data_IF_335397844352
#
_entry.id   IF_335397844352
#
_cell.length_a   1.000
_cell.length_b   1.000
_cell.length_c   1.000
_cell.angle_alpha   90.00
_cell.angle_beta   90.00
_cell.angle_gamma   90.00
#
_symmetry.space_group_name_H-M   'P 1'
#
loop_
_entity.id
_entity.type
_entity.pdbx_description
1 polymer ?
#
# COMPACT_ATOMS: atom_id res chain seq x y z
N UNK A 1 6.32 -18.41 -0.14
CA UNK A 1 6.50 -17.74 -1.59
C UNK A 1 7.70 -18.20 -1.64
N UNK A 2 8.23 -19.02 -3.18
CA UNK A 2 10.07 -19.02 -3.24
C UNK A 2 10.07 -17.94 -3.93
N UNK A 3 11.49 -17.83 -4.48
CA UNK A 3 11.86 -16.63 -4.86
C UNK A 3 11.98 -16.19 -6.31
N UNK A 4 11.56 -17.25 -6.99
CA UNK A 4 11.17 -17.27 -8.56
C UNK A 4 9.66 -16.66 -8.72
N UNK A 5 8.77 -17.10 -7.73
CA UNK A 5 7.49 -16.22 -8.00
C UNK A 5 7.50 -14.87 -7.09
N UNK A 6 8.31 -14.53 -6.32
CA UNK A 6 8.51 -13.27 -5.63
C UNK A 6 8.97 -12.52 -6.69
N UNK A 7 9.98 -13.24 -7.74
CA UNK A 7 10.34 -11.84 -8.82
C UNK A 7 9.60 -11.97 -9.59
N UNK A 8 8.60 -12.93 -10.00
CA UNK A 8 7.55 -12.45 -10.90
C UNK A 8 6.44 -11.51 -10.62
N UNK A 9 6.14 -11.34 -9.58
CA UNK A 9 5.37 -10.43 -8.72
C UNK A 9 5.67 -9.41 -8.82
N UNK A 10 7.00 -9.00 -9.10
CA UNK A 10 7.47 -7.73 -8.85
C UNK A 10 7.89 -7.57 -10.10
N UNK A 11 8.69 -8.43 -10.86
CA UNK A 11 8.61 -7.59 -12.45
C UNK A 11 7.11 -6.94 -13.42
N UNK A 12 5.66 -7.91 -12.70
CA UNK A 12 5.05 -7.22 -13.26
C UNK A 12 3.76 -6.39 -12.60
N UNK A 13 4.20 -6.25 -11.70
CA UNK A 13 4.13 -5.04 -10.23
C UNK A 13 4.56 -3.71 -10.46
N UNK A 14 5.82 -3.84 -9.98
CA UNK A 14 6.85 -3.07 -10.26
C UNK A 14 6.67 -1.38 -11.03
N UNK A 15 6.64 -2.37 -12.19
CA UNK A 15 5.97 -1.19 -13.80
C UNK A 15 5.27 -0.47 -13.56
N UNK A 16 4.31 -0.58 -12.96
CA UNK A 16 2.95 0.16 -12.35
C UNK A 16 3.39 1.56 -11.56
N UNK A 17 4.41 1.06 -10.51
CA UNK A 17 4.36 2.21 -9.30
C UNK A 17 5.29 3.45 -10.09
N UNK A 18 5.95 3.49 -11.50
CA UNK A 18 6.50 3.95 -12.41
C UNK A 18 5.64 4.52 -13.49
N UNK A 19 4.24 4.71 -13.48
CA UNK A 19 3.39 5.50 -14.02
C UNK A 19 3.67 7.12 -14.18
N UNK A 20 3.92 7.90 -14.91
CA UNK A 20 3.81 9.20 -14.72
C UNK A 20 3.23 10.38 -14.14
N UNK A 21 2.02 9.51 -14.13
CA UNK A 21 1.53 10.84 -12.75
C UNK A 21 1.25 10.59 -11.19
N UNK A 22 2.18 9.42 -10.53
CA UNK A 22 2.48 9.59 -9.40
C UNK A 22 3.52 10.41 -9.11
N UNK A 23 3.60 11.07 -8.36
CA UNK A 23 4.72 11.40 -7.57
C UNK A 23 4.90 11.52 -5.65
N UNK A 24 4.05 10.43 -5.64
CA UNK A 24 4.26 9.93 -3.47
C UNK A 24 4.17 8.30 -3.95
N UNK A 25 2.81 8.11 -4.27
CA UNK A 25 2.51 6.26 -5.19
C UNK A 25 3.23 5.89 -5.98
N UNK A 26 4.80 5.65 -6.55
CA UNK A 26 5.56 5.90 -7.12
C UNK A 26 6.79 4.52 -6.21
N UNK A 27 8.03 4.18 -7.26
CA UNK A 27 8.71 2.97 -6.39
C UNK A 27 9.15 3.07 -5.44
N UNK A 28 9.47 4.49 -5.29
CA UNK A 28 9.85 5.03 -3.65
C UNK A 28 9.84 4.57 -2.83
N UNK A 29 8.25 4.77 -2.56
CA UNK A 29 7.21 4.69 -1.75
C UNK A 29 7.23 3.32 -1.51
N UNK A 30 7.37 2.07 -2.64
CA UNK A 30 6.81 1.16 -2.58
C UNK A 30 7.99 0.67 -1.82
N UNK A 31 9.47 0.98 -2.12
CA UNK A 31 10.55 0.77 -1.46
C UNK A 31 10.70 0.96 0.08
N UNK A 32 10.06 1.64 0.42
CA UNK A 32 10.03 1.88 1.80
C UNK A 32 9.03 1.31 3.02
N UNK A 33 8.05 1.10 2.20
CA UNK A 33 6.80 0.34 3.12
C UNK A 33 7.55 -1.17 3.13
N UNK A 34 8.25 -1.54 1.98
CA UNK A 34 9.15 -3.03 1.92
C UNK A 34 9.88 -3.29 2.57
N UNK A 35 10.91 -2.31 2.91
CA UNK A 35 11.82 -1.68 4.22
C UNK A 35 11.56 -1.84 5.69
N UNK A 36 10.24 -1.02 5.65
CA UNK A 36 9.67 -1.52 6.85
C UNK A 36 9.24 -2.57 6.85
N UNK A 37 8.56 -3.27 6.37
CA UNK A 37 8.10 -4.73 6.75
C UNK A 37 9.09 -5.41 6.71
N UNK A 38 10.30 -5.72 5.91
CA UNK A 38 11.51 -6.50 6.49
C UNK A 38 12.18 -6.26 7.31
N UNK A 39 12.59 -4.88 8.17
CA UNK A 39 12.57 -4.72 9.65
C UNK A 39 12.11 -5.41 10.62
N UNK A 40 10.44 -5.42 10.38
CA UNK A 40 9.34 -5.52 11.43
C UNK A 40 10.00 -7.75 11.07
N UNK A 41 9.92 -8.00 10.12
CA UNK A 41 9.90 -9.83 9.89
C UNK A 41 10.86 -10.23 10.44
N UNK A 42 12.49 -9.17 10.57
CA UNK A 42 13.70 -9.75 11.18
C UNK A 42 13.33 -9.82 13.07
N UNK A 43 12.88 -8.55 13.32
CA UNK A 43 12.39 -8.61 14.32
C UNK A 43 11.39 -9.65 14.89
N UNK A 44 10.89 -10.51 13.90
CA UNK A 44 9.92 -11.68 14.20
C UNK A 44 8.35 -11.17 15.10
N UNK A 45 7.91 -9.73 14.33
CA UNK A 45 6.99 -9.63 14.70
C UNK A 45 5.73 -9.49 14.21
N UNK A 46 6.07 -9.91 12.81
CA UNK A 46 5.12 -10.75 12.07
C UNK A 46 4.94 -12.34 11.99
N UNK A 47 3.51 -12.27 11.82
CA UNK A 47 3.23 -13.73 11.64
C UNK A 47 3.33 -14.61 10.48
N UNK A 48 3.06 -13.77 9.49
CA UNK A 48 3.17 -14.18 8.40
C UNK A 48 3.69 -13.28 7.32
N UNK A 49 4.95 -13.13 7.24
CA UNK A 49 5.48 -11.85 6.88
C UNK A 49 5.93 -12.19 5.13
N UNK A 50 5.82 -13.21 4.38
CA UNK A 50 5.44 -12.97 3.34
C UNK A 50 3.82 -12.76 2.47
N UNK A 51 3.02 -12.82 3.34
CA UNK A 51 1.25 -12.24 3.16
C UNK A 51 1.63 -10.84 3.24
N UNK A 52 2.12 -10.37 4.72
CA UNK A 52 2.20 -8.73 4.06
C UNK A 52 3.45 -8.70 3.32
N UNK A 53 4.20 -8.57 2.73
CA UNK A 53 4.99 -8.23 2.01
C UNK A 53 4.21 -8.58 0.19
N UNK A 54 3.63 -9.61 0.06
CA UNK A 54 2.61 -9.55 -0.79
C UNK A 54 1.65 -8.61 -0.94
N UNK A 55 0.74 -8.61 0.06
CA UNK A 55 0.29 -7.52 0.01
C UNK A 55 0.37 -5.51 0.15
N UNK A 56 2.07 -5.07 0.48
CA UNK A 56 1.92 -4.21 0.26
C UNK A 56 3.07 -4.08 -0.95
N UNK A 57 3.05 -5.41 -1.65
CA UNK A 57 3.75 -4.93 -3.13
C UNK A 57 2.73 -4.42 -4.11
N UNK A 58 1.14 -4.82 -3.61
CA UNK A 58 0.13 -4.93 -4.18
C UNK A 58 -0.67 -3.64 -4.05
N UNK A 59 -0.81 -3.34 -3.03
CA UNK A 59 -1.65 -2.04 -2.37
C UNK A 59 -1.88 -0.86 -3.33
N UNK A 60 -0.45 -0.23 -3.76
CA UNK A 60 -0.89 0.55 -4.81
C UNK A 60 -0.99 0.45 -6.13
N UNK A 61 -1.01 -1.35 -6.78
CA UNK A 61 -0.51 -1.29 -8.08
C UNK A 61 -1.10 -1.00 -8.99
N UNK A 62 -2.81 -0.87 -8.57
CA UNK A 62 -3.75 -0.34 -9.55
C UNK A 62 -3.99 1.35 -8.66
N UNK A 63 -3.38 2.69 -9.15
CA UNK A 63 -3.64 3.82 -8.98
C UNK A 63 -4.08 5.13 -9.42
N UNK A 64 -5.18 5.07 -9.89
CA UNK A 64 -5.40 6.33 -10.88
C UNK A 64 -6.38 7.40 -9.89
N UNK A 65 -5.98 8.57 -10.28
CA UNK A 65 -6.33 10.21 -9.78
C UNK A 65 -6.95 10.68 -10.51
N UNK A 66 -8.44 11.05 -10.53
CA UNK A 66 -9.34 10.24 -9.52
C UNK A 66 -9.54 8.95 -9.91
N UNK A 67 -9.95 8.15 -8.68
CA UNK A 67 -10.04 7.17 -9.03
C UNK A 67 -11.41 6.56 -9.84
N UNK A 68 -11.20 5.56 -11.02
CA UNK A 68 -12.67 5.01 -11.44
C UNK A 68 -13.51 4.55 -10.54
N UNK A 69 -14.04 3.68 -11.44
CA UNK A 69 -15.86 3.51 -10.43
C UNK A 69 -15.70 2.01 -9.37
N UNK A 70 -14.42 1.73 -9.38
CA UNK A 70 -13.96 0.70 -8.55
C UNK A 70 -12.80 1.41 -7.93
N UNK A 71 -12.73 1.65 -6.26
CA UNK A 71 -11.35 2.04 -5.37
C UNK A 71 -10.26 1.85 -5.59
N UNK A 72 -8.90 2.17 -5.75
CA UNK A 72 -7.71 1.99 -5.97
C UNK A 72 -7.50 0.40 -5.44
N UNK A 73 -7.64 0.45 -4.34
CA UNK A 73 -7.42 -1.06 -3.04
C UNK A 73 -8.12 -1.96 -3.91
N UNK A 74 -9.61 -1.58 -3.81
CA UNK A 74 -10.35 -3.10 -4.37
C UNK A 74 -9.38 -3.57 -5.87
N UNK A 75 -9.32 -2.14 -6.61
CA UNK A 75 -8.68 -2.67 -7.96
C UNK A 75 -7.55 -3.52 -7.71
N UNK A 76 -6.77 -3.19 -7.09
CA UNK A 76 -5.07 -3.64 -6.42
C UNK A 76 -5.09 -5.06 -6.08
N UNK A 77 -6.36 -5.14 -5.23
CA UNK A 77 -6.65 -6.40 -4.81
C UNK A 77 -7.48 -7.37 -5.86
N UNK A 78 -7.98 -6.95 -6.43
CA UNK A 78 -9.00 -7.83 -7.79
C UNK A 78 -7.38 -8.27 -8.53
N UNK A 79 -6.58 -7.38 -8.74
CA UNK A 79 -5.19 -7.63 -9.60
C UNK A 79 -4.40 -9.04 -8.95
N UNK A 80 -4.09 -8.71 -7.42
CA UNK A 80 -3.51 -9.41 -6.51
C UNK A 80 -4.18 -10.91 -7.13
N UNK A 81 -5.47 -11.30 -6.76
CA UNK A 81 -6.21 -12.44 -6.92
C UNK A 81 -6.65 -13.23 -7.96
N UNK A 82 -6.35 -12.11 -9.26
CA UNK A 82 -5.85 -12.61 -10.32
C UNK A 82 -4.81 -13.00 -11.05
N UNK A 83 -3.66 -12.80 -10.47
CA UNK A 83 -2.27 -13.06 -10.76
C UNK A 83 -1.77 -13.76 -10.49
N UNK A 84 -2.46 -14.00 -9.42
CA UNK A 84 -1.96 -14.76 -7.96
C UNK A 84 -2.66 -16.32 -8.05
N UNK A 85 -3.88 -16.51 -8.82
CA UNK A 85 -4.67 -17.56 -8.95
C UNK A 85 -3.90 -18.75 -9.56
N UNK A 86 -4.14 -20.37 -8.79
CA UNK A 86 -3.22 -20.83 -9.16
C UNK A 86 -1.96 -21.31 -9.26
N UNK A 87 -0.85 -20.18 -8.83
CA UNK A 87 0.04 -20.08 -8.15
C UNK A 87 0.40 -20.03 -6.34
N UNK A 88 -0.56 -19.55 -5.85
CA UNK A 88 -0.30 -19.36 -4.72
C UNK A 88 -1.83 -19.65 -3.93
N UNK A 89 -1.71 -20.51 -2.73
CA UNK A 89 -2.47 -21.02 -1.65
C UNK A 89 -3.86 -19.67 -1.70
N UNK A 90 -5.49 -20.38 -1.71
CA UNK A 90 -6.31 -19.66 -1.96
C UNK A 90 -6.27 -18.63 -0.34
N UNK A 91 -5.74 -18.84 0.65
CA UNK A 91 -5.49 -18.85 1.86
C UNK A 91 -4.84 -17.56 1.79
N UNK A 92 -3.59 -17.41 1.27
CA UNK A 92 -2.45 -16.56 1.09
C UNK A 92 -3.11 -15.41 0.52
N UNK A 93 -3.72 -15.49 -0.74
CA UNK A 93 -4.18 -14.60 -1.46
C UNK A 93 -5.25 -14.13 -1.13
N UNK A 94 -6.44 -14.53 -0.66
CA UNK A 94 -7.44 -14.03 0.48
C UNK A 94 -7.19 -13.21 1.87
N UNK A 95 -6.28 -13.65 2.48
CA UNK A 95 -5.09 -12.81 3.34
C UNK A 95 -4.37 -11.62 3.39
N UNK A 96 -3.90 -11.71 1.65
CA UNK A 96 -3.09 -10.39 0.96
C UNK A 96 -4.42 -9.44 0.45
N UNK A 97 -5.05 -9.84 -0.06
CA UNK A 97 -6.13 -9.19 -0.61
C UNK A 97 -7.08 -8.55 0.57
N UNK A 98 -7.46 -9.00 1.72
CA UNK A 98 -8.14 -8.73 2.39
C UNK A 98 -6.95 -6.84 3.44
N UNK A 99 -5.81 -7.94 3.31
CA UNK A 99 -4.76 -6.30 3.97
C UNK A 99 -4.91 -4.74 3.12
N UNK A 100 -4.78 -5.41 1.35
CA UNK A 100 -4.98 -4.40 0.77
C UNK A 100 -6.15 -3.60 0.36
N UNK A 101 -7.57 -3.99 0.86
CA UNK A 101 -8.74 -3.37 0.80
C UNK A 101 -8.73 -2.54 2.39
N UNK A 102 -7.83 -2.84 3.16
CA UNK A 102 -7.94 -2.57 4.60
C UNK A 102 -7.33 -1.41 4.23
N UNK A 103 -6.46 -1.13 3.66
CA UNK A 103 -5.92 0.34 3.12
C UNK A 103 -6.53 1.58 3.02
N UNK A 104 -8.03 1.14 2.27
CA UNK A 104 -9.12 2.02 2.13
C UNK A 104 -9.48 2.67 3.58
N UNK A 105 -9.66 2.20 4.48
CA UNK A 105 -10.02 3.01 5.15
C UNK A 105 -9.21 3.19 6.56
N UNK A 106 -7.80 3.09 6.21
CA UNK A 106 -6.92 4.20 7.52
C UNK A 106 -7.46 4.96 8.47
N UNK A 107 -7.08 4.86 9.70
CA UNK A 107 -7.62 5.29 10.64
C UNK A 107 -9.24 5.47 10.92
N UNK A 108 -10.01 4.80 10.47
CA UNK A 108 -11.46 4.36 10.41
C UNK A 108 -11.43 2.73 10.68
N UNK A 109 -10.76 1.80 10.78
CA UNK A 109 -10.81 0.77 11.73
C UNK A 109 -10.22 0.27 12.56
N UNK A 110 -10.97 -0.28 13.35
CA UNK A 110 -10.62 -1.06 15.20
C UNK A 110 -9.49 -1.77 15.45
N UNK A 111 -8.76 -1.79 16.13
CA UNK A 111 -7.48 -2.36 15.84
C UNK A 111 -8.30 -4.05 16.15
N UNK A 112 -9.41 -4.18 17.11
CA UNK A 112 -9.55 -5.26 16.63
C UNK A 112 -10.39 -6.38 15.93
N UNK A 113 -10.93 -5.08 14.59
CA UNK A 113 -11.45 -5.63 13.21
C UNK A 113 -10.50 -6.82 12.41
N UNK A 114 -8.79 -6.38 12.84
CA UNK A 114 -7.42 -6.73 11.88
C UNK A 114 -7.01 -7.70 12.57
N UNK A 115 -6.19 -8.23 11.75
CA UNK A 115 -5.07 -9.01 12.20
C UNK A 115 -4.03 -8.40 12.70
N UNK A 116 -3.08 -9.12 13.67
CA UNK A 116 -1.47 -8.25 13.93
C UNK A 116 -1.07 -7.90 12.54
N UNK A 117 -1.10 -8.61 12.01
CA UNK A 117 -0.08 -8.57 10.58
C UNK A 117 -0.64 -7.58 9.58
N UNK A 118 -2.33 -7.47 9.77
CA UNK A 118 -2.94 -6.27 8.81
C UNK A 118 -2.41 -5.49 9.16
N UNK A 119 -2.32 -4.82 10.58
CA UNK A 119 -2.37 -4.01 11.82
C UNK A 119 -0.71 -3.18 11.61
N UNK A 120 0.58 -3.97 10.90
CA UNK A 120 1.18 -4.03 11.02
C UNK A 120 1.93 -3.29 9.25
N UNK A 121 0.89 -4.49 8.38
CA UNK A 121 0.49 -3.65 6.94
C UNK A 121 0.38 -2.19 6.73
N UNK A 122 -0.75 -1.74 7.55
CA UNK A 122 -0.96 -0.85 7.62
C UNK A 122 0.05 0.73 8.22
N UNK A 123 0.03 0.22 9.63
CA UNK A 123 1.32 0.97 10.19
C UNK A 123 2.69 1.17 9.04
N UNK A 124 2.95 -0.43 8.33
CA UNK A 124 4.60 0.14 7.14
C UNK A 124 3.76 1.31 5.82
N UNK A 125 2.51 1.11 5.49
CA UNK A 125 2.29 2.14 4.38
C UNK A 125 2.38 3.66 4.96
N UNK A 126 1.69 3.67 6.22
CA UNK A 126 1.39 5.08 7.08
C UNK A 126 3.07 5.52 7.99
N UNK A 127 4.22 4.80 7.31
CA UNK A 127 5.47 5.07 8.19
C UNK A 127 6.03 6.16 8.08
N UNK A 128 5.02 6.77 6.72
CA UNK A 128 5.65 8.37 6.21
C UNK A 128 5.45 9.05 7.39
N UNK A 129 4.22 9.32 7.90
CA UNK A 129 4.06 10.03 8.99
C UNK A 129 4.76 10.29 10.18
N UNK A 130 5.77 9.30 10.10
CA UNK A 130 6.82 9.08 11.34
C UNK A 130 8.43 9.38 11.00
N UNK A 131 8.53 10.07 9.91
CA UNK A 131 9.63 10.01 8.95
C UNK A 131 10.19 11.51 9.40
N UNK A 132 11.73 11.56 9.49
CA UNK A 132 12.42 12.88 9.02
C UNK A 132 11.60 13.77 8.43
N UNK A 133 11.91 15.09 9.18
CA UNK A 133 10.96 16.43 8.91
C UNK A 133 11.10 16.63 7.18
N UNK A 134 12.44 16.55 6.36
CA UNK A 134 12.78 16.60 5.50
C UNK A 134 11.74 15.85 4.56
N UNK A 135 12.11 14.44 4.57
CA UNK A 135 10.90 13.40 4.29
C UNK A 135 9.67 14.05 4.05
N UNK A 136 9.31 14.27 5.33
CA UNK A 136 7.75 14.17 5.37
C UNK A 136 7.31 15.21 4.58
N UNK A 137 8.17 16.54 4.66
CA UNK A 137 7.77 17.60 3.79
C UNK A 137 7.67 17.59 2.06
N UNK A 138 8.53 16.52 2.14
CA UNK A 138 9.01 16.36 0.57
C UNK A 138 7.21 15.05 0.37
N UNK A 139 7.37 14.14 0.75
CA UNK A 139 5.60 13.61 0.81
C UNK A 139 4.65 14.48 1.03
N UNK A 140 4.69 15.89 1.75
CA UNK A 140 3.58 16.62 1.41
C UNK A 140 3.20 17.08 0.44
N UNK A 141 4.58 17.83 -0.40
CA UNK A 141 5.07 18.21 -2.00
C UNK A 141 4.07 17.41 -2.87
N UNK A 142 4.53 16.23 -2.31
CA UNK A 142 4.24 14.86 -3.34
C UNK A 142 2.76 14.83 -3.51
N UNK A 143 1.91 14.61 -2.53
CA UNK A 143 0.85 14.39 -2.29
C UNK A 143 0.00 15.63 -3.35
N UNK A 144 0.47 16.79 -2.43
CA UNK A 144 -0.29 18.02 -3.49
C UNK A 144 -0.29 18.02 -4.73
N UNK A 145 1.06 17.52 -5.39
CA UNK A 145 1.10 17.45 -6.93
C UNK A 145 0.30 16.26 -7.74
N UNK A 146 0.12 15.29 -6.68
CA UNK A 146 -0.80 14.01 -7.22
C UNK A 146 -2.00 14.24 -7.35
N UNK A 147 -2.62 15.11 -6.18
CA UNK A 147 -3.85 15.73 -6.16
C UNK A 147 -4.05 17.26 -6.94
N UNK A 148 -3.34 17.49 -7.75
CA UNK A 148 -3.41 19.03 -8.36
C UNK A 148 -4.46 19.44 -8.95
N UNK A 149 -5.33 18.75 -9.77
CA UNK A 149 -6.26 19.03 -10.09
C UNK A 149 -7.75 19.05 -8.71
N UNK A 150 -7.20 18.65 -7.36
CA UNK A 150 -8.19 18.74 -6.43
C UNK A 150 -8.08 20.72 -5.93
N UNK A 151 -9.05 21.53 -6.21
CA UNK A 151 -9.10 22.32 -5.43
C UNK A 151 -8.71 22.67 -4.31
N UNK A 152 -7.83 23.56 -3.63
CA UNK A 152 -6.87 23.70 -2.57
C UNK A 152 -7.55 23.98 -1.24
N UNK A 153 -8.46 24.42 -0.79
CA UNK A 153 -9.60 24.66 0.08
C UNK A 153 -10.20 22.98 0.45
N UNK A 154 -10.63 22.50 -0.80
CA UNK A 154 -11.11 20.68 -0.69
C UNK A 154 -9.93 20.05 -0.30
N UNK A 155 -8.99 20.09 -1.10
CA UNK A 155 -7.65 19.41 -0.38
C UNK A 155 -7.02 19.70 1.16
N UNK A 156 -6.99 21.02 1.38
CA UNK A 156 -6.89 21.00 2.71
C UNK A 156 -7.59 20.27 3.98
N UNK A 157 -8.95 20.66 3.63
CA UNK A 157 -10.23 19.67 4.39
C UNK A 157 -9.67 18.40 4.19
N UNK A 158 -9.85 17.54 3.20
CA UNK A 158 -9.61 16.57 3.19
C UNK A 158 -8.45 15.45 3.38
N UNK A 159 -7.04 16.09 3.74
CA UNK A 159 -5.35 16.32 4.29
C UNK A 159 -5.95 16.38 6.15
N UNK A 160 -6.63 17.48 6.18
CA UNK A 160 -6.94 17.26 7.89
C UNK A 160 -7.48 16.43 8.52
N UNK A 161 -8.53 15.79 7.98
CA UNK A 161 -9.21 14.32 8.38
C UNK A 161 -8.54 13.51 8.23
N UNK A 162 -7.72 13.41 7.30
CA UNK A 162 -6.82 11.88 6.95
C UNK A 162 -5.58 11.84 7.83
N UNK A 163 -5.01 13.10 8.80
CA UNK A 163 -4.29 13.59 9.37
C UNK A 163 -4.93 13.55 11.30
N UNK A 164 -5.55 13.80 11.59
CA UNK A 164 -7.01 13.85 12.92
C UNK A 164 -7.14 11.86 13.41
#
# INVERSE_FOLDING_TARGET
>A
MNSELWQHFVDEIRPRYREPWRRYHDERHLDEVLAVADRLAEQRLLASPGVVRLALLFHDAVYEVPSGPVSNEEASALLLESLAAGKLDNSIISEAAAIIRATAAHGRLRASDLTADAQYALDCDLAILGAAPERYLAYEREIREEYSYVPEDIFREARGRFLE
#
